data_IF_880067258956
#
_entry.id   IF_880067258956
#
_cell.length_a   1.000
_cell.length_b   1.000
_cell.length_c   1.000
_cell.angle_alpha   90.00
_cell.angle_beta   90.00
_cell.angle_gamma   90.00
#
_symmetry.space_group_name_H-M   'P 1'
#
loop_
_entity.id
_entity.type
_entity.pdbx_description
1 polymer ?
#
# COMPACT_ATOMS: atom_id res chain seq x y z
N UNK A 1 -10.72 6.30 -1.25
CA UNK A 1 -9.11 6.15 -0.66
C UNK A 1 -8.29 6.74 -0.05
N UNK A 2 -7.93 7.88 -0.62
CA UNK A 2 -7.31 9.24 -0.71
C UNK A 2 -7.55 9.48 0.58
N UNK A 3 -8.81 9.87 0.37
CA UNK A 3 -9.77 10.95 1.48
C UNK A 3 -9.33 10.22 3.17
N UNK A 4 -9.44 9.08 2.81
CA UNK A 4 -9.54 8.39 3.92
C UNK A 4 -7.96 8.26 5.07
N UNK A 5 -7.32 8.25 3.65
CA UNK A 5 -5.20 8.45 4.10
C UNK A 5 -5.40 9.96 5.02
N UNK A 6 -5.91 11.08 4.30
CA UNK A 6 -5.30 12.09 4.35
C UNK A 6 -6.07 12.31 5.70
N UNK A 7 -7.30 11.95 5.87
CA UNK A 7 -7.92 11.94 6.95
C UNK A 7 -7.11 11.58 8.50
N UNK A 8 -6.45 10.06 8.33
CA UNK A 8 -5.65 9.73 9.16
C UNK A 8 -4.38 10.65 9.37
N UNK A 9 -3.73 10.84 8.34
CA UNK A 9 -2.85 12.28 8.90
C UNK A 9 -3.01 12.96 9.77
N UNK A 10 -4.26 13.39 9.22
CA UNK A 10 -4.77 14.69 10.04
C UNK A 10 -5.09 14.21 11.55
N UNK A 11 -5.83 13.44 11.83
CA UNK A 11 -6.02 12.60 13.05
C UNK A 11 -4.44 12.74 13.70
N UNK A 12 -3.82 12.07 13.49
CA UNK A 12 -2.37 11.58 13.95
C UNK A 12 -1.50 12.77 13.95
N UNK A 13 -1.75 14.07 13.47
CA UNK A 13 -1.14 15.38 13.31
C UNK A 13 0.26 15.07 12.55
N UNK A 14 0.23 14.12 11.66
CA UNK A 14 1.35 14.04 10.71
C UNK A 14 1.53 14.54 9.45
N UNK A 15 2.37 14.97 8.71
CA UNK A 15 2.69 14.95 7.09
C UNK A 15 2.64 14.19 6.57
N UNK A 16 1.75 13.67 5.43
CA UNK A 16 2.12 12.60 4.69
C UNK A 16 1.86 12.93 3.21
N UNK A 17 2.24 12.34 1.98
CA UNK A 17 2.10 12.21 0.58
C UNK A 17 1.20 11.10 0.21
N UNK A 18 0.21 11.30 -0.60
CA UNK A 18 -0.65 9.97 -1.15
C UNK A 18 0.09 10.34 -2.64
N UNK A 19 0.58 9.33 -3.48
CA UNK A 19 0.88 9.02 -4.51
C UNK A 19 -0.02 8.57 -5.36
N UNK A 20 -1.15 8.35 -6.50
CA UNK A 20 -1.50 7.23 -7.28
C UNK A 20 -0.97 7.18 -8.12
N UNK A 21 -1.13 5.93 -8.95
CA UNK A 21 -0.67 5.46 -9.93
C UNK A 21 -1.55 4.25 -10.87
N UNK A 22 -2.03 4.86 -11.85
CA UNK A 22 -3.19 4.15 -12.70
C UNK A 22 -2.47 2.70 -13.14
N UNK A 23 -1.19 2.43 -13.41
CA UNK A 23 -0.80 0.95 -13.74
C UNK A 23 0.35 0.95 -13.09
N UNK A 24 0.71 -0.22 -13.23
CA UNK A 24 2.12 -1.08 -12.56
C UNK A 24 3.10 -0.42 -13.24
N UNK A 25 3.12 -0.39 -14.28
CA UNK A 25 4.56 0.39 -14.91
C UNK A 25 5.04 1.51 -14.56
N UNK A 26 3.91 2.40 -14.32
CA UNK A 26 4.06 3.89 -13.73
C UNK A 26 4.67 3.69 -12.35
N UNK A 27 4.17 3.11 -11.91
CA UNK A 27 4.53 2.83 -10.16
C UNK A 27 6.05 1.91 -9.84
N UNK A 28 6.56 1.23 -11.38
CA UNK A 28 7.63 0.69 -10.89
C UNK A 28 9.28 1.39 -11.13
N UNK A 29 8.25 2.35 -12.69
CA UNK A 29 9.44 3.36 -13.17
C UNK A 29 9.67 4.49 -11.61
N UNK A 30 8.40 4.94 -11.23
CA UNK A 30 8.56 5.94 -10.13
C UNK A 30 9.22 5.31 -8.74
N UNK A 31 9.34 3.70 -8.26
CA UNK A 31 9.56 3.58 -7.06
C UNK A 31 11.58 3.22 -7.83
N UNK A 32 12.36 3.44 -8.70
CA UNK A 32 13.47 3.66 -9.19
C UNK A 32 13.67 4.68 -8.27
N UNK A 33 13.32 5.88 -8.70
CA UNK A 33 13.25 7.57 -7.93
C UNK A 33 12.83 7.65 -6.57
N UNK A 34 12.04 7.40 -5.70
CA UNK A 34 11.21 7.44 -4.48
C UNK A 34 11.23 6.03 -3.55
N UNK A 35 11.29 6.31 -2.34
CA UNK A 35 11.28 5.24 -1.19
C UNK A 35 9.82 5.72 -1.11
N UNK A 36 8.93 4.45 -1.01
CA UNK A 36 7.82 4.52 -0.46
C UNK A 36 7.36 3.22 0.97
N UNK A 37 6.86 3.73 2.04
CA UNK A 37 6.53 2.62 2.86
C UNK A 37 5.69 1.88 3.54
N UNK A 38 4.09 1.85 2.14
CA UNK A 38 3.54 1.03 1.75
C UNK A 38 2.36 0.96 0.82
N UNK A 39 2.14 0.15 0.13
CA UNK A 39 1.02 0.18 -1.04
C UNK A 39 0.00 -0.27 -1.09
N UNK A 40 -1.05 0.35 -1.50
CA UNK A 40 -2.54 0.02 -1.31
C UNK A 40 -2.70 -0.56 -2.83
N UNK A 41 -3.20 -1.46 -2.97
CA UNK A 41 -2.74 -2.66 -4.65
C UNK A 41 -4.19 -2.81 -4.95
N UNK A 42 -4.69 -2.73 -5.82
CA UNK A 42 -6.08 -3.13 -6.36
C UNK A 42 -5.67 -4.37 -7.50
N UNK A 43 -6.08 -5.40 -7.51
CA UNK A 43 -5.71 -6.60 -7.92
C UNK A 43 -6.18 -6.58 -9.67
N UNK A 44 -7.72 -6.10 -9.82
CA UNK A 44 -7.84 -5.41 -11.18
C UNK A 44 -6.83 -3.73 -11.48
N UNK A 45 -6.01 -3.90 -12.64
CA UNK A 45 -5.49 -2.85 -13.00
C UNK A 45 -5.21 -3.00 -14.78
N UNK A 46 -4.91 -2.26 -15.04
CA UNK A 46 -4.88 -2.04 -16.85
C UNK A 46 -3.61 -2.72 -16.97
N UNK A 47 -3.29 -3.80 -17.66
CA UNK A 47 -1.83 -3.91 -17.70
C UNK A 47 -2.04 -5.25 -16.62
N UNK A 48 -0.54 -4.99 -16.13
CA UNK A 48 -0.52 -6.49 -15.28
C UNK A 48 -1.57 -6.29 -13.90
N UNK A 49 -1.63 -7.61 -13.38
CA UNK A 49 -2.68 -7.40 -12.42
C UNK A 49 -1.89 -7.26 -10.62
N UNK A 50 -2.62 -6.99 -9.83
CA UNK A 50 -1.94 -6.05 -8.90
C UNK A 50 -1.45 -7.51 -7.97
N UNK A 51 -1.59 -8.74 -8.29
CA UNK A 51 -1.14 -9.92 -7.79
C UNK A 51 0.37 -10.22 -8.43
N UNK A 52 0.05 -9.85 -9.78
CA UNK A 52 1.49 -10.31 -10.36
C UNK A 52 2.45 -8.84 -10.00
N UNK A 53 2.28 -7.72 -9.91
CA UNK A 53 2.61 -6.77 -9.40
C UNK A 53 3.47 -7.07 -8.09
N UNK A 54 2.67 -7.57 -6.85
CA UNK A 54 3.05 -7.89 -6.20
C UNK A 54 4.75 -8.59 -5.42
N UNK A 55 4.20 -10.52 -6.70
CA UNK A 55 4.77 -10.92 -7.03
C UNK A 55 6.29 -10.71 -7.37
N UNK A 56 6.48 -9.63 -8.67
CA UNK A 56 7.50 -8.61 -9.10
C UNK A 56 8.34 -8.38 -8.03
N UNK A 57 7.14 -7.30 -6.87
CA UNK A 57 8.03 -6.65 -5.93
C UNK A 57 8.79 -7.70 -4.86
N UNK A 58 8.68 -8.70 -4.85
CA UNK A 58 8.90 -9.50 -3.88
C UNK A 58 10.27 -10.22 -4.51
N UNK A 59 10.15 -10.62 -5.76
CA UNK A 59 11.48 -11.01 -6.92
C UNK A 59 12.59 -10.77 -6.98
N UNK A 60 12.15 -9.03 -6.27
CA UNK A 60 13.38 -7.88 -6.93
C UNK A 60 13.70 -7.75 -5.08
N UNK A 61 13.22 -8.21 -4.26
CA UNK A 61 14.13 -8.17 -2.64
C UNK A 61 13.04 -7.28 -2.42
N UNK A 62 12.45 -6.21 -2.81
CA UNK A 62 11.32 -5.49 -2.02
C UNK A 62 10.50 -5.91 -0.60
N UNK A 63 10.54 -5.72 0.15
CA UNK A 63 9.78 -6.56 1.12
C UNK A 63 8.43 -5.32 1.77
N UNK A 64 8.52 -4.18 1.08
CA UNK A 64 7.31 -3.26 1.43
C UNK A 64 6.12 -3.82 1.84
N UNK A 65 5.48 -3.18 2.63
CA UNK A 65 4.07 -3.48 3.12
C UNK A 65 3.07 -3.77 2.09
N UNK A 66 2.20 -4.57 2.37
CA UNK A 66 1.45 -4.39 0.39
C UNK A 66 0.42 -4.77 1.59
N UNK A 67 -1.05 -3.62 0.98
CA UNK A 67 -2.32 -3.97 1.10
C UNK A 67 -3.29 -4.13 0.24
N UNK A 68 -4.11 -5.06 0.07
CA UNK A 68 -4.91 -5.11 -1.04
C UNK A 68 -6.22 -5.08 -0.70
N UNK A 69 -6.84 -3.62 -1.86
CA UNK A 69 -8.06 -3.24 -1.29
C UNK A 69 -8.63 -3.81 -3.28
N UNK A 70 -9.51 -4.52 -3.44
CA UNK A 70 -9.82 -5.37 -4.37
C UNK A 70 -11.97 -5.68 -3.91
N UNK A 71 -12.25 -6.24 -5.03
CA UNK A 71 -13.58 -6.66 -4.74
C UNK A 71 -13.22 -8.29 -5.30
N UNK A 72 -11.86 -8.54 -5.72
CA UNK A 72 -12.04 -9.79 -5.96
C UNK A 72 -11.67 -10.75 -5.10
N UNK A 73 -12.31 -11.69 -4.66
CA UNK A 73 -11.90 -12.51 -3.07
C UNK A 73 -10.92 -13.67 -3.44
N UNK A 74 -11.08 -14.44 -5.00
CA UNK A 74 -10.79 -15.12 -5.16
C UNK A 74 -8.68 -15.39 -4.99
N UNK A 75 -8.57 -14.00 -5.10
CA UNK A 75 -7.26 -14.17 -5.12
C UNK A 75 -6.38 -13.82 -3.31
N UNK A 76 -7.24 -14.39 -2.16
CA UNK A 76 -6.68 -14.30 -0.90
C UNK A 76 -5.96 -15.38 -0.89
N UNK A 77 -5.51 -16.43 -1.01
CA UNK A 77 -4.28 -17.19 -0.86
C UNK A 77 -3.17 -16.82 -1.83
N UNK A 78 -3.37 -15.69 -3.49
CA UNK A 78 -1.85 -15.27 -4.00
C UNK A 78 -1.58 -13.98 -2.84
N UNK A 79 -2.13 -13.24 -2.19
CA UNK A 79 -1.88 -12.80 -1.07
C UNK A 79 -1.35 -12.66 0.34
N UNK A 80 -1.50 -14.14 0.37
CA UNK A 80 -0.95 -14.57 1.66
C UNK A 80 0.38 -15.31 1.22
N UNK A 81 0.61 -15.90 0.04
CA UNK A 81 1.69 -16.26 -0.61
C UNK A 81 2.96 -15.22 -0.80
N UNK A 82 2.22 -13.74 -1.03
CA UNK A 82 3.20 -12.31 -1.05
C UNK A 82 3.21 -12.00 -0.01
N UNK A 83 2.76 -12.79 1.51
CA UNK A 83 3.15 -11.81 2.47
C UNK A 83 2.59 -10.38 2.47
N UNK A 84 1.21 -10.36 1.87
CA UNK A 84 0.22 -9.21 2.65
C UNK A 84 0.25 -8.76 3.61
N UNK A 85 0.06 -7.29 4.03
CA UNK A 85 0.03 -6.95 5.18
C UNK A 85 -1.54 -7.66 5.76
N UNK A 86 -2.45 -6.85 4.84
CA UNK A 86 -3.72 -7.49 4.73
C UNK A 86 -4.28 -7.17 3.25
N UNK A 87 -5.32 -8.01 3.27
CA UNK A 87 -6.35 -7.73 2.32
C UNK A 87 -8.00 -7.67 2.48
N UNK A 88 -7.98 -6.57 1.80
CA UNK A 88 -9.49 -5.39 2.47
C UNK A 88 -10.23 -5.50 0.71
N UNK A 89 -11.80 -6.07 1.12
CA UNK A 89 -12.68 -6.06 0.32
C UNK A 89 -13.55 -5.06 0.03
N UNK A 90 -13.55 -4.24 -1.23
CA UNK A 90 -14.62 -3.42 -1.21
C UNK A 90 -16.21 -3.99 -1.20
N UNK A 91 -16.70 -2.69 -0.80
CA UNK A 91 -16.39 -1.51 -0.06
C UNK A 91 -15.42 -1.32 0.92
N UNK A 92 -14.72 -0.63 0.69
CA UNK A 92 -13.72 -0.82 2.38
C UNK A 92 -14.42 0.47 3.42
N UNK A 93 -13.96 -0.21 4.38
CA UNK A 93 -14.70 0.55 5.57
C UNK A 93 -13.28 1.52 6.38
N UNK A 94 -13.44 2.62 6.38
CA UNK A 94 -12.20 3.62 6.84
C UNK A 94 -11.82 3.02 8.37
N UNK A 95 -13.05 2.33 8.99
CA UNK A 95 -12.07 2.07 10.14
C UNK A 95 -10.53 1.14 9.64
N UNK A 96 -11.13 -0.13 8.75
CA UNK A 96 -9.96 -0.99 8.16
C UNK A 96 -8.99 -0.43 7.93
N UNK A 97 -8.73 0.92 7.48
CA UNK A 97 -7.84 1.23 6.18
C UNK A 97 -7.32 1.89 7.62
N UNK A 98 -7.52 2.62 8.54
CA UNK A 98 -7.28 3.19 9.54
C UNK A 98 -6.39 2.24 10.63
N UNK A 99 -7.13 0.94 10.28
CA UNK A 99 -5.85 -0.13 11.35
C UNK A 99 -4.70 -0.27 10.50
N UNK A 100 -5.00 -0.64 9.06
CA UNK A 100 -3.66 -1.04 8.57
C UNK A 100 -2.74 0.13 8.64
N UNK A 101 -2.74 1.32 8.24
CA UNK A 101 -2.34 2.48 8.76
C UNK A 101 -1.38 2.80 9.97
N UNK A 102 -1.98 2.30 11.08
CA UNK A 102 -1.74 2.36 12.58
C UNK A 102 -0.96 1.42 12.65
N UNK A 103 -1.05 0.33 11.94
CA UNK A 103 0.35 -1.26 11.79
C UNK A 103 1.26 -0.84 10.94
N UNK A 104 1.32 -0.12 10.02
CA UNK A 104 2.53 -0.08 8.92
C UNK A 104 3.61 1.24 9.95
N UNK A 105 2.59 2.03 10.67
CA UNK A 105 3.58 3.36 11.33
C UNK A 105 4.26 2.48 12.69
N UNK A 106 3.25 2.06 13.74
CA UNK A 106 3.91 1.16 14.53
C UNK A 106 5.18 0.50 14.03
N UNK A 107 5.05 -0.21 13.50
CA UNK A 107 6.38 -1.04 12.38
C UNK A 107 7.60 -0.49 12.15
N UNK A 108 6.73 0.76 11.34
CA UNK A 108 8.00 1.59 11.00
C UNK A 108 8.78 2.47 12.13
N UNK A 109 8.14 3.09 13.03
CA UNK A 109 8.23 3.63 14.47
C UNK A 109 9.82 2.65 15.44
N UNK A 110 9.26 1.11 15.33
CA UNK A 110 9.77 0.35 15.92
C UNK A 110 11.27 0.43 14.98
N UNK A 111 11.52 0.18 13.64
CA UNK A 111 12.78 0.23 13.18
C UNK A 111 13.28 1.26 12.70
N UNK A 112 13.31 2.71 13.41
CA UNK A 112 13.42 3.24 13.76
C UNK A 112 13.38 4.57 11.98
N UNK A 113 12.19 3.79 11.38
CA UNK A 113 11.99 4.16 10.17
C UNK A 113 11.50 5.34 10.53
N UNK A 114 11.74 6.68 9.90
CA UNK A 114 10.52 7.75 10.34
C UNK A 114 9.77 8.52 9.17
N UNK A 115 8.82 7.90 8.46
CA UNK A 115 8.66 8.14 7.70
C UNK A 115 7.88 7.68 7.02
N UNK A 116 7.03 7.92 6.59
CA UNK A 116 5.70 7.10 5.89
C UNK A 116 4.92 8.06 4.95
N UNK A 117 4.93 7.58 3.44
CA UNK A 117 3.43 7.72 2.47
C UNK A 117 3.16 7.19 2.24
N UNK A 118 1.99 7.11 1.50
CA UNK A 118 1.79 6.67 0.92
C UNK A 118 0.70 7.06 -0.37
N UNK A 119 0.77 5.87 -0.77
CA UNK A 119 0.10 6.25 -2.10
C UNK A 119 -1.34 5.20 -2.35
N UNK A 120 -1.82 5.85 -3.64
CA UNK A 120 -3.50 5.33 -3.57
C UNK A 120 -2.72 4.37 -4.85
N UNK A 121 -3.02 3.31 -4.81
CA UNK A 121 -2.49 2.57 -5.47
C UNK A 121 -1.36 1.83 -5.05
N UNK A 122 -0.95 2.24 -4.15
CA UNK A 122 -0.76 3.47 -3.49
C UNK A 122 -0.38 3.60 -2.60
N UNK A 123 0.64 4.40 -1.77
CA UNK A 123 1.89 4.24 -1.89
C UNK A 123 2.07 5.21 -1.04
N UNK A 124 3.00 4.93 0.52
CA UNK A 124 3.01 5.85 1.02
C UNK A 124 4.53 6.06 1.54
N UNK A 125 5.13 6.72 2.10
CA UNK A 125 6.03 6.90 2.76
C UNK A 125 5.71 8.12 3.60
N UNK A 126 7.12 7.65 4.66
CA UNK A 126 7.25 9.02 5.70
C UNK A 126 8.58 9.02 6.06
N UNK A 127 8.02 10.34 7.02
CA UNK A 127 9.02 11.08 7.19
C UNK A 127 9.03 10.90 8.84
#
# INVERSE_FOLDING_TARGET
LSDMIYKWYADKGIEGEVSIFEDAARFLFAREDYSFDVLFLDIRMPGENGVSLAKHLRRLGDDMPIIFVTGEREYILEGYEVEALHYLIKPVQEKKIFECLERVYRNAAQQEAHVILTGDMGVVKVL
#
